data_IF_181418096085
#
_entry.id   IF_181418096085
#
_cell.length_a   1.000
_cell.length_b   1.000
_cell.length_c   1.000
_cell.angle_alpha   90.00
_cell.angle_beta   90.00
_cell.angle_gamma   90.00
#
_symmetry.space_group_name_H-M   'P 1'
#
loop_
_entity.id
_entity.type
_entity.pdbx_description
1 polymer ?
#
# COMPACT_ATOMS: atom_id res chain seq x y z
N UNK A 1 -1.82 16.65 -11.01
CA UNK A 1 -0.70 16.02 -10.50
C UNK A 1 -0.70 14.91 -9.97
N UNK A 2 0.17 14.04 -10.66
CA UNK A 2 0.20 12.60 -9.69
C UNK A 2 1.38 13.07 -8.34
N UNK A 3 1.04 12.63 -7.41
CA UNK A 3 2.07 12.85 -6.16
C UNK A 3 3.07 11.63 -6.01
N UNK A 4 4.16 11.67 -5.98
CA UNK A 4 5.02 10.53 -6.27
C UNK A 4 5.81 10.54 -4.68
N UNK A 5 5.40 9.36 -4.08
CA UNK A 5 6.34 8.64 -2.61
C UNK A 5 7.48 7.25 -3.17
N UNK A 6 8.24 8.26 -2.49
CA UNK A 6 9.33 6.85 -2.14
C UNK A 6 9.34 6.43 -0.82
N UNK A 7 9.70 5.03 -1.38
CA UNK A 7 9.87 3.97 0.56
C UNK A 7 10.97 3.85 0.27
N UNK A 8 11.71 4.33 1.24
CA UNK A 8 13.48 3.30 1.49
C UNK A 8 13.33 2.58 3.23
N UNK A 9 13.96 1.35 3.21
CA UNK A 9 14.41 0.90 4.08
C UNK A 9 16.11 0.93 4.40
N UNK A 10 16.35 1.18 5.78
CA UNK A 10 17.72 1.68 6.23
C UNK A 10 17.93 0.56 6.98
N UNK A 11 19.59 -0.39 7.26
CA UNK A 11 19.48 -1.22 7.76
C UNK A 11 20.07 -0.12 9.62
N UNK A 12 19.10 -0.63 10.92
CA UNK A 12 19.34 0.41 12.21
C UNK A 12 20.97 -0.35 12.48
N UNK A 13 21.87 0.29 12.55
CA UNK A 13 22.89 -0.24 13.04
C UNK A 13 22.88 0.04 14.99
N UNK A 14 22.73 1.25 15.12
CA UNK A 14 22.78 1.30 16.63
C UNK A 14 21.70 2.23 17.06
N UNK A 15 20.69 2.93 16.55
CA UNK A 15 19.57 3.36 16.80
C UNK A 15 18.91 4.07 16.01
N UNK A 16 17.55 3.26 15.69
CA UNK A 16 16.45 4.21 15.07
C UNK A 16 15.97 5.80 14.82
N UNK A 17 16.24 6.28 16.24
CA UNK A 17 16.23 7.62 16.33
C UNK A 17 17.49 8.35 15.75
N UNK A 18 18.84 7.97 16.23
CA UNK A 18 20.21 8.81 15.47
C UNK A 18 20.03 8.32 14.27
N UNK A 19 19.55 6.82 13.83
CA UNK A 19 19.84 7.17 12.12
C UNK A 19 18.52 7.97 11.31
N UNK A 20 17.51 8.53 12.07
CA UNK A 20 16.53 9.15 11.42
C UNK A 20 16.85 10.45 11.94
N UNK A 21 16.88 11.01 12.14
CA UNK A 21 18.17 12.48 12.67
C UNK A 21 18.65 12.35 11.67
N UNK A 22 19.93 11.78 11.31
CA UNK A 22 21.04 11.69 10.39
C UNK A 22 20.26 11.64 8.43
N UNK A 23 19.16 10.87 8.96
CA UNK A 23 17.99 10.69 7.39
C UNK A 23 17.94 11.90 6.94
N UNK A 24 16.99 12.69 8.02
CA UNK A 24 16.65 14.41 7.75
C UNK A 24 17.72 15.12 7.67
N UNK A 25 18.76 15.33 8.42
CA UNK A 25 19.45 16.49 8.01
C UNK A 25 20.34 15.79 6.56
N UNK A 26 20.75 15.17 6.03
CA UNK A 26 21.43 14.71 4.77
C UNK A 26 19.93 14.84 3.91
N UNK A 27 18.67 14.53 3.70
CA UNK A 27 18.01 15.15 3.03
C UNK A 27 17.60 16.45 3.25
N UNK A 28 17.44 17.16 4.22
CA UNK A 28 17.31 18.70 4.14
C UNK A 28 18.72 19.35 3.37
N UNK A 29 20.03 18.67 3.63
CA UNK A 29 20.84 19.59 2.87
C UNK A 29 20.92 19.68 0.92
N UNK A 30 19.92 18.40 0.84
CA UNK A 30 20.37 17.98 -0.60
C UNK A 30 18.73 18.34 -1.39
N UNK A 31 17.45 18.80 -0.77
CA UNK A 31 16.36 18.28 -0.84
C UNK A 31 15.73 18.99 0.51
N UNK A 32 15.59 20.82 0.66
CA UNK A 32 14.81 20.95 1.72
C UNK A 32 13.25 20.95 1.54
N UNK A 33 12.71 21.09 0.79
CA UNK A 33 11.02 20.36 0.48
C UNK A 33 10.77 19.08 0.39
N UNK A 34 11.28 18.30 0.83
CA UNK A 34 10.77 16.94 0.59
C UNK A 34 10.47 16.38 1.99
N UNK A 35 9.26 16.36 2.41
CA UNK A 35 8.93 15.40 3.55
C UNK A 35 9.26 14.07 3.71
N UNK A 36 9.31 14.19 5.15
CA UNK A 36 9.77 12.55 5.36
C UNK A 36 9.18 12.14 6.96
N UNK A 37 8.59 10.81 6.76
CA UNK A 37 7.32 10.04 7.09
C UNK A 37 7.85 8.87 7.63
N UNK A 38 7.71 8.57 8.73
CA UNK A 38 7.87 7.22 9.50
C UNK A 38 7.01 6.21 9.09
N UNK A 39 7.45 4.98 8.31
CA UNK A 39 6.12 4.48 8.07
C UNK A 39 6.72 2.87 8.93
N UNK A 40 5.62 2.58 10.08
CA UNK A 40 5.89 1.83 10.93
C UNK A 40 4.90 0.66 10.52
N UNK A 41 6.55 -0.55 10.20
CA UNK A 41 6.11 -1.83 10.24
C UNK A 41 6.00 -2.94 11.59
N UNK A 42 5.20 -3.37 12.47
CA UNK A 42 5.68 -4.19 13.20
C UNK A 42 6.12 -5.55 12.79
N UNK A 43 6.91 -6.27 14.11
CA UNK A 43 7.16 -7.35 13.93
C UNK A 43 6.26 -8.41 13.59
N UNK A 44 6.48 -8.67 12.06
CA UNK A 44 5.81 -9.89 11.46
C UNK A 44 6.50 -11.35 11.67
N UNK A 45 5.87 -12.43 11.85
CA UNK A 45 6.18 -13.99 11.56
C UNK A 45 6.70 -14.24 10.78
N UNK A 46 8.02 -14.44 10.27
CA UNK A 46 8.70 -14.74 9.12
C UNK A 46 9.24 -16.52 9.42
N UNK A 47 8.92 -17.17 8.48
CA UNK A 47 9.35 -18.21 8.20
C UNK A 47 11.14 -18.41 8.21
N UNK A 48 11.41 -19.50 7.67
CA UNK A 48 12.54 -19.78 7.24
C UNK A 48 12.77 -19.01 6.22
N UNK A 49 14.36 -19.20 6.01
CA UNK A 49 15.04 -17.75 4.82
C UNK A 49 14.69 -18.16 3.07
N UNK A 50 14.20 -19.87 3.13
CA UNK A 50 14.11 -20.21 1.64
C UNK A 50 12.42 -19.86 1.72
N UNK A 51 11.78 -19.58 2.29
CA UNK A 51 10.24 -19.49 3.00
C UNK A 51 10.18 -17.83 2.09
N UNK A 52 11.21 -17.17 3.15
CA UNK A 52 11.56 -15.40 2.57
C UNK A 52 11.73 -15.33 1.45
N UNK A 53 12.47 -16.09 0.70
CA UNK A 53 12.80 -16.38 -0.84
C UNK A 53 11.81 -16.20 -1.56
N UNK A 54 11.36 -17.57 -1.51
CA UNK A 54 10.17 -17.80 -2.11
C UNK A 54 9.03 -16.92 -2.36
N UNK A 55 8.27 -16.14 -0.94
CA UNK A 55 7.85 -15.43 -0.85
C UNK A 55 7.87 -13.83 -1.46
N UNK A 56 9.34 -13.28 -1.18
CA UNK A 56 9.78 -12.00 -2.46
C UNK A 56 9.51 -12.18 -3.72
N UNK A 57 9.65 -13.65 -4.11
CA UNK A 57 8.95 -13.52 -5.61
C UNK A 57 7.76 -13.59 -5.82
N UNK A 58 6.77 -14.03 -4.91
CA UNK A 58 5.55 -14.38 -4.69
C UNK A 58 5.03 -12.76 -4.73
N UNK A 59 5.68 -11.99 -3.97
CA UNK A 59 4.86 -10.80 -3.32
C UNK A 59 5.18 -9.57 -4.59
N UNK A 60 6.14 -9.70 -5.48
CA UNK A 60 6.06 -9.00 -7.19
C UNK A 60 5.22 -9.52 -7.76
N UNK A 61 4.78 -10.67 -8.00
CA UNK A 61 3.68 -10.88 -8.41
C UNK A 61 2.48 -10.60 -7.78
N UNK A 62 1.93 -10.55 -6.71
CA UNK A 62 1.18 -9.94 -5.94
C UNK A 62 0.66 -8.57 -6.02
N UNK A 63 1.96 -7.52 -6.01
CA UNK A 63 1.90 -6.70 -6.06
C UNK A 63 1.59 -5.61 -7.28
N UNK A 64 2.24 -6.27 -8.61
CA UNK A 64 2.00 -6.29 -9.82
C UNK A 64 0.29 -6.23 -9.76
N UNK A 65 -0.23 -7.45 -9.54
CA UNK A 65 -1.73 -7.81 -9.48
C UNK A 65 -2.83 -7.27 -9.15
N UNK A 66 -2.21 -6.57 -7.41
CA UNK A 66 -2.97 -5.70 -6.66
C UNK A 66 -3.02 -4.43 -7.31
N UNK A 67 -2.01 -4.10 -8.00
CA UNK A 67 -1.31 -2.70 -8.48
C UNK A 67 -2.71 -2.80 -9.68
N UNK A 68 -2.61 -3.66 -10.30
CA UNK A 68 -3.64 -4.17 -12.01
C UNK A 68 -5.08 -3.65 -11.15
N UNK A 69 -5.43 -4.60 -10.38
CA UNK A 69 -6.71 -4.38 -9.72
C UNK A 69 -7.08 -3.06 -9.40
N UNK A 70 -6.35 -1.92 -8.80
CA UNK A 70 -6.92 -0.77 -8.07
C UNK A 70 -6.57 -0.17 -9.05
N UNK A 71 -5.62 0.00 -10.19
CA UNK A 71 -6.12 1.07 -11.13
C UNK A 71 -7.44 0.60 -12.01
N UNK A 72 -8.14 -0.36 -12.63
CA UNK A 72 -9.10 -0.74 -12.72
C UNK A 72 -10.41 -0.58 -12.14
N UNK A 73 -10.16 -0.39 -11.28
CA UNK A 73 -11.20 0.26 -10.06
C UNK A 73 -11.17 1.55 -10.27
N UNK A 74 -9.97 2.67 -10.81
CA UNK A 74 -10.31 3.91 -10.48
C UNK A 74 -10.45 4.63 -12.41
N UNK A 75 -10.11 3.41 -12.70
CA UNK A 75 -10.95 3.87 -14.14
C UNK A 75 -12.51 3.90 -14.00
N UNK A 76 -12.86 2.63 -13.58
CA UNK A 76 -14.05 2.52 -13.96
C UNK A 76 -15.07 3.26 -12.91
N UNK A 77 -14.68 4.11 -11.73
CA UNK A 77 -15.05 5.31 -11.36
C UNK A 77 -14.82 6.53 -11.88
N UNK A 78 -13.66 6.62 -13.01
CA UNK A 78 -13.62 7.83 -13.77
C UNK A 78 -14.66 7.77 -14.95
N UNK A 79 -15.03 6.27 -15.27
CA UNK A 79 -16.63 6.18 -16.44
C UNK A 79 -17.37 6.30 -16.14
N UNK A 80 -18.05 6.10 -14.61
CA UNK A 80 -19.25 6.43 -14.31
C UNK A 80 -19.53 7.76 -14.08
N UNK A 81 -18.18 8.36 -13.43
CA UNK A 81 -18.40 10.14 -13.00
C UNK A 81 -18.69 10.58 -14.34
N UNK A 82 -17.94 10.33 -15.33
CA UNK A 82 -18.23 10.73 -16.97
C UNK A 82 -19.69 10.67 -16.84
N UNK A 83 -19.88 9.51 -16.94
CA UNK A 83 -21.64 9.02 -17.34
C UNK A 83 -22.62 9.96 -16.67
N UNK A 84 -22.51 9.43 -15.09
CA UNK A 84 -23.37 10.08 -14.57
C UNK A 84 -23.39 11.74 -14.10
N UNK A 85 -22.69 12.79 -14.63
CA UNK A 85 -22.06 14.16 -14.68
C UNK A 85 -22.02 14.72 -13.38
N UNK A 86 -21.72 13.49 -12.36
CA UNK A 86 -21.78 13.63 -11.47
C UNK A 86 -19.73 13.96 -10.74
N UNK A 87 -19.32 15.22 -10.94
CA UNK A 87 -17.39 15.00 -10.87
C UNK A 87 -18.19 14.57 -9.13
N UNK A 88 -16.85 13.10 -8.77
CA UNK A 88 -16.81 12.83 -7.67
C UNK A 88 -15.56 14.00 -6.66
N UNK A 89 -15.34 13.74 -5.77
CA UNK A 89 -13.60 14.67 -5.20
C UNK A 89 -13.31 13.45 -5.40
N UNK A 90 -11.97 13.95 -5.46
CA UNK A 90 -10.52 12.88 -5.33
C UNK A 90 -10.37 11.61 -4.08
N UNK A 91 -10.56 10.47 -4.85
CA UNK A 91 -10.40 9.30 -4.11
C UNK A 91 -10.15 9.07 -2.87
N UNK A 92 -10.36 8.67 -1.49
CA UNK A 92 -10.34 8.58 -0.39
C UNK A 92 -10.13 7.28 0.06
N UNK A 93 -9.39 7.11 0.97
CA UNK A 93 -9.22 5.65 1.80
C UNK A 93 -10.12 6.32 3.10
N UNK A 94 -10.81 5.24 3.62
CA UNK A 94 -11.66 5.57 4.77
C UNK A 94 -12.10 7.28 4.98
N UNK A 95 -13.00 7.49 4.31
CA UNK A 95 -13.15 8.82 3.93
C UNK A 95 -11.96 9.93 4.05
N UNK A 96 -10.48 9.90 4.37
CA UNK A 96 -9.35 10.26 4.46
C UNK A 96 -8.86 11.04 3.38
N UNK A 97 -8.14 11.70 2.77
CA UNK A 97 -6.89 11.86 1.89
C UNK A 97 -6.19 10.55 1.53
N UNK A 98 -5.63 10.42 0.34
CA UNK A 98 -4.74 9.32 0.06
C UNK A 98 -3.31 9.32 0.54
N UNK A 99 -3.25 10.80 0.83
CA UNK A 99 -1.61 11.69 1.37
C UNK A 99 -1.41 11.11 2.92
N UNK A 100 -2.67 11.87 3.68
CA UNK A 100 -2.83 11.43 4.91
C UNK A 100 -2.79 10.18 5.02
N UNK A 101 -3.32 9.19 4.20
CA UNK A 101 -3.35 7.52 4.43
C UNK A 101 -2.23 6.89 4.92
N UNK A 102 -1.24 7.55 3.48
CA UNK A 102 0.04 7.33 3.15
C UNK A 102 1.41 8.24 4.30
N UNK A 103 1.11 8.85 4.83
CA UNK A 103 2.19 9.76 5.88
C UNK A 103 1.80 9.42 6.96
N UNK A 104 0.47 9.15 7.87
CA UNK A 104 0.25 8.26 8.79
C UNK A 104 -0.17 7.01 8.81
N UNK A 105 0.51 5.93 8.16
CA UNK A 105 0.14 4.28 7.67
C UNK A 105 0.65 3.84 9.27
N UNK A 106 -0.56 3.17 9.29
CA UNK A 106 -0.62 2.10 10.86
C UNK A 106 -0.85 1.06 9.96
N UNK A 107 -0.25 -0.13 10.79
CA UNK A 107 -0.59 -1.53 9.91
C UNK A 107 -2.27 -2.01 11.39
N UNK A 108 -3.03 -2.47 10.12
CA UNK A 108 -4.00 -3.20 10.91
C UNK A 108 -3.77 -4.37 11.42
N UNK A 109 -3.29 -4.75 12.51
CA UNK A 109 -3.24 -5.61 13.81
C UNK A 109 -4.53 -6.40 13.61
N UNK A 110 -5.95 -5.77 13.59
CA UNK A 110 -7.20 -6.46 13.98
C UNK A 110 -7.45 -7.24 12.05
N UNK A 111 -6.83 -6.41 11.08
CA UNK A 111 -7.47 -7.08 9.88
C UNK A 111 -5.82 -8.18 9.42
N UNK A 112 -5.01 -7.73 9.66
CA UNK A 112 -3.67 -8.39 9.59
C UNK A 112 -3.12 -8.76 10.74
N UNK A 113 -3.06 -9.77 11.63
CA UNK A 113 -2.47 -10.50 12.98
C UNK A 113 -0.87 -10.48 12.67
N UNK A 114 -0.48 -10.22 13.43
CA UNK A 114 0.82 -9.87 13.19
C UNK A 114 1.61 -11.15 13.72
N UNK A 115 0.94 -12.55 14.72
CA UNK A 115 1.67 -13.91 14.86
C UNK A 115 1.11 -14.89 13.78
N UNK A 116 0.58 -14.53 13.07
CA UNK A 116 0.14 -15.14 11.92
C UNK A 116 1.29 -15.56 11.13
N UNK A 117 1.69 -16.41 10.34
CA UNK A 117 2.85 -16.71 9.36
C UNK A 117 2.51 -15.54 8.08
N UNK A 118 3.53 -14.59 8.00
CA UNK A 118 3.38 -14.22 6.80
C UNK A 118 2.82 -14.30 5.13
N UNK A 119 3.36 -15.17 4.88
CA UNK A 119 2.67 -16.07 3.94
C UNK A 119 1.18 -15.91 3.90
N UNK A 120 0.51 -16.31 4.74
CA UNK A 120 -0.78 -16.65 5.22
C UNK A 120 -1.77 -15.07 5.01
N UNK A 121 -0.74 -14.25 5.74
CA UNK A 121 -1.33 -12.98 5.11
C UNK A 121 -1.03 -12.02 4.07
N UNK A 122 -0.09 -12.39 2.98
CA UNK A 122 -0.03 -12.46 1.63
C UNK A 122 -1.13 -12.69 0.82
N UNK A 123 -1.26 -14.09 0.97
CA UNK A 123 -2.50 -15.23 0.70
C UNK A 123 -3.69 -14.36 1.25
N UNK A 124 -4.48 -14.24 2.42
CA UNK A 124 -5.01 -13.42 2.48
C UNK A 124 -5.48 -12.03 2.18
N UNK A 125 -4.51 -11.34 1.88
CA UNK A 125 -4.60 -10.05 1.04
C UNK A 125 -5.07 -10.17 -0.70
N UNK A 126 -4.15 -11.55 -1.07
CA UNK A 126 -4.49 -11.80 -2.60
C UNK A 126 -6.17 -12.17 -2.66
N UNK A 127 -6.45 -12.67 -1.60
CA UNK A 127 -7.59 -13.42 -1.92
C UNK A 127 -8.99 -12.32 -2.07
N UNK A 128 -8.62 -11.57 -1.34
CA UNK A 128 -9.51 -10.47 -0.72
C UNK A 128 -9.58 -9.60 -1.78
N UNK A 129 -8.24 -9.20 -2.84
CA UNK A 129 -8.17 -8.69 -4.08
C UNK A 129 -9.10 -9.47 -5.08
N UNK A 130 -8.58 -10.24 -5.16
CA UNK A 130 -9.36 -11.12 -6.44
C UNK A 130 -10.68 -11.32 -6.06
N UNK A 131 -11.59 -11.33 -4.58
CA UNK A 131 -12.98 -11.75 -4.76
C UNK A 131 -13.35 -10.01 -5.09
N UNK A 132 -13.12 -8.67 -4.71
CA UNK A 132 -13.12 -7.51 -5.27
C UNK A 132 -13.51 -7.48 -6.62
N UNK A 133 -12.35 -7.96 -7.28
CA UNK A 133 -11.73 -8.25 -8.68
C UNK A 133 -13.16 -8.43 -9.60
N UNK A 134 -13.41 -9.86 -8.85
CA UNK A 134 -14.66 -10.36 -9.94
C UNK A 134 -15.82 -10.12 -9.08
N UNK A 135 -16.41 -9.14 -7.94
CA UNK A 135 -17.29 -8.33 -7.85
C UNK A 135 -17.75 -7.10 -8.78
N UNK A 136 -16.65 -6.24 -8.62
CA UNK A 136 -16.37 -5.62 -9.77
C UNK A 136 -16.87 -6.25 -11.66
N UNK A 137 -16.48 -7.16 -11.82
CA UNK A 137 -16.56 -7.58 -12.99
C UNK A 137 -17.99 -8.17 -13.01
N UNK A 138 -18.91 -8.50 -12.01
CA UNK A 138 -20.32 -8.84 -12.16
C UNK A 138 -20.81 -7.30 -12.12
N UNK A 139 -20.54 -6.69 -11.25
CA UNK A 139 -21.38 -5.38 -11.52
C UNK A 139 -21.48 -4.58 -12.62
N UNK A 140 -20.12 -5.05 -13.27
CA UNK A 140 -19.96 -4.36 -14.75
C UNK A 140 -21.07 -4.94 -16.03
N UNK A 141 -21.29 -5.98 -15.40
CA UNK A 141 -22.44 -6.90 -16.28
C UNK A 141 -23.27 -6.93 -16.23
N UNK A 142 -24.35 -6.01 -14.93
CA UNK A 142 -25.44 -5.96 -14.74
C UNK A 142 -25.99 -4.55 -15.31
N UNK A 143 -24.86 -3.58 -15.35
CA UNK A 143 -25.05 -2.38 -15.40
C UNK A 143 -25.63 -2.09 -17.23
N UNK A 144 -24.71 -3.44 -17.74
CA UNK A 144 -25.28 -3.13 -19.04
C UNK A 144 -26.56 -4.19 -19.75
#
# INVERSE_FOLDING_TARGET
>A
MATRYWVVSLSVQNSATSLWSRLQESISKNAFDTPLHRFNIPNLRVGTLDSLLALSDDLVKSNSFIEGVSQKIRRQIEELERVSGVVSSSLTVDGAPVDSYLTRFVWDEAKFPTMSPLRETVDGIHVSIAKIEDDLKVLLVLLC
#
